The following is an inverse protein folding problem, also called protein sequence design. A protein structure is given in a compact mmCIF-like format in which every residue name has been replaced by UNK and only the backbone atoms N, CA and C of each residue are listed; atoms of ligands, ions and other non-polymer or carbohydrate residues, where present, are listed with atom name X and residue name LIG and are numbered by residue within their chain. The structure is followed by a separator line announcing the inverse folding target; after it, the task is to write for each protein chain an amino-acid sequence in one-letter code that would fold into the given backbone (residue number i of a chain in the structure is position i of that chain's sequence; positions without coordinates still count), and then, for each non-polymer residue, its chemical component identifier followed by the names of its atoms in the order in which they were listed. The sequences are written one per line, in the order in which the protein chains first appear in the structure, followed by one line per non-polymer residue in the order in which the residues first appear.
data_IF_340517145243
#
_entry.id   IF_340517145243
#
_cell.length_a   1.000
_cell.length_b   1.000
_cell.length_c   1.000
_cell.angle_alpha   90.00
_cell.angle_beta   90.00
_cell.angle_gamma   90.00
#
_symmetry.space_group_name_H-M   'P 1'
#
loop_
_entity.id
_entity.type
_entity.pdbx_description
1 polymer ?
#
# COMPACT_ATOMS: atom_id res chain seq x y z
N UNK A 1 -6.93 -15.90 9.30
CA UNK A 1 -8.38 -16.18 9.46
C UNK A 1 -9.15 -15.29 8.56
N UNK A 2 -9.71 -15.98 7.70
CA UNK A 2 -10.76 -16.00 6.43
C UNK A 2 -11.68 -15.73 6.96
N UNK A 3 -12.21 -14.27 6.76
CA UNK A 3 -13.96 -13.91 7.43
C UNK A 3 -14.94 -14.00 6.42
N UNK A 4 -15.40 -14.91 6.45
CA UNK A 4 -16.64 -15.27 5.24
C UNK A 4 -17.93 -13.63 5.05
N UNK A 5 -17.32 -13.35 4.08
CA UNK A 5 -18.18 -12.16 3.17
C UNK A 5 -17.31 -11.87 2.02
N UNK A 6 -17.66 -10.25 1.70
CA UNK A 6 -16.96 -9.45 0.63
C UNK A 6 -16.09 -8.53 1.18
N UNK A 7 -14.67 -9.37 1.23
CA UNK A 7 -13.36 -8.88 1.72
C UNK A 7 -13.31 -7.53 1.40
N UNK A 8 -13.30 -6.86 2.58
CA UNK A 8 -12.65 -5.05 2.59
C UNK A 8 -11.41 -4.83 1.92
N UNK A 9 -11.08 -5.91 1.45
CA UNK A 9 -9.05 -5.64 0.88
C UNK A 9 -9.38 -5.20 -0.37
N UNK A 10 -8.70 -4.26 -0.75
CA UNK A 10 -8.49 -4.19 -1.86
C UNK A 10 -6.58 -3.74 -1.79
N UNK A 11 -6.24 -4.22 -3.43
CA UNK A 11 -4.58 -4.42 -3.68
C UNK A 11 -4.62 -3.36 -5.18
N UNK A 12 -3.55 -3.20 -5.17
CA UNK A 12 -3.16 -2.38 -6.10
C UNK A 12 -2.70 -3.39 -7.07
N UNK A 13 -2.63 -3.50 -8.59
CA UNK A 13 -1.56 -4.04 -9.44
C UNK A 13 0.14 -4.36 -8.84
N UNK A 14 0.74 -5.54 -9.03
CA UNK A 14 1.77 -5.74 -8.99
C UNK A 14 2.58 -4.84 -9.41
N UNK A 15 3.63 -4.28 -9.29
CA UNK A 15 4.97 -3.18 -9.41
C UNK A 15 5.60 -4.28 -10.33
N UNK A 16 5.97 -3.59 -11.65
CA UNK A 16 6.68 -4.36 -12.37
C UNK A 16 7.87 -3.38 -13.28
N UNK A 17 8.96 -3.98 -13.44
CA UNK A 17 10.27 -3.09 -14.06
C UNK A 17 9.75 -3.62 -15.12
N UNK A 18 9.28 -1.99 -16.03
CA UNK A 18 9.62 -2.43 -17.25
C UNK A 18 10.79 -2.81 -17.73
N UNK A 19 11.27 -3.78 -18.78
CA UNK A 19 12.12 -3.92 -19.38
C UNK A 19 12.48 -3.20 -20.28
N UNK A 20 11.86 -2.56 -21.42
CA UNK A 20 12.08 -2.05 -22.42
C UNK A 20 11.98 -0.86 -22.58
N UNK A 21 12.53 -0.14 -21.88
CA UNK A 21 13.58 1.08 -21.58
C UNK A 21 13.63 1.65 -23.21
N UNK A 22 13.59 1.37 -24.34
CA UNK A 22 13.93 2.29 -25.66
C UNK A 22 12.94 2.72 -26.34
N UNK A 23 11.20 2.23 -25.75
CA UNK A 23 10.23 2.76 -26.22
C UNK A 23 9.35 4.14 -25.25
N UNK A 24 9.79 4.09 -24.09
CA UNK A 24 9.34 5.43 -23.28
C UNK A 24 10.14 6.63 -23.04
N UNK A 25 9.37 7.55 -22.79
CA UNK A 25 10.28 8.93 -22.19
C UNK A 25 10.24 8.87 -20.90
N UNK A 26 10.24 8.30 -19.85
CA UNK A 26 10.69 8.15 -17.91
C UNK A 26 11.32 7.26 -17.52
N UNK A 27 12.28 7.75 -16.38
CA UNK A 27 13.13 6.91 -16.17
C UNK A 27 12.04 5.64 -15.45
N UNK A 28 12.38 4.23 -16.15
CA UNK A 28 11.87 3.53 -14.73
C UNK A 28 12.27 3.19 -13.33
N UNK A 29 11.10 3.51 -11.95
CA UNK A 29 11.49 3.83 -10.99
C UNK A 29 12.51 2.37 -10.56
N UNK A 30 13.62 2.56 -9.51
CA UNK A 30 13.83 1.08 -9.20
C UNK A 30 12.76 0.51 -8.31
N UNK A 31 12.93 -0.66 -8.23
CA UNK A 31 11.90 -1.73 -6.88
C UNK A 31 11.63 -1.06 -5.62
N UNK A 32 12.80 0.20 -5.20
CA UNK A 32 12.76 0.10 -4.22
C UNK A 32 11.94 1.69 -4.24
N UNK A 33 11.60 2.58 -5.21
CA UNK A 33 10.60 3.66 -5.28
C UNK A 33 9.50 3.39 -6.25
N UNK A 34 8.87 2.25 -5.83
CA UNK A 34 7.27 1.86 -6.89
C UNK A 34 6.95 3.05 -6.84
N UNK A 35 5.90 3.25 -8.07
CA UNK A 35 5.06 4.15 -8.31
C UNK A 35 3.85 3.20 -8.53
N UNK A 36 3.11 3.59 -8.00
CA UNK A 36 1.28 3.51 -8.22
C UNK A 36 0.49 4.30 -8.92
N UNK A 37 -0.14 4.12 -9.76
CA UNK A 37 -1.25 5.62 -10.02
C UNK A 37 -2.87 4.83 -10.35
N UNK A 38 -2.77 4.34 -8.62
CA UNK A 38 -3.94 3.26 -8.79
C UNK A 38 -4.85 4.34 -7.55
N UNK A 39 -6.54 4.32 -6.96
CA UNK A 39 -7.42 4.42 -6.31
C UNK A 39 -8.01 3.19 -6.08
N UNK A 40 -7.91 3.23 -4.55
CA UNK A 40 -8.26 2.03 -3.71
C UNK A 40 -9.82 2.70 -2.80
N UNK A 41 -10.93 2.45 -3.32
CA UNK A 41 -12.09 2.86 -2.53
C UNK A 41 -12.89 1.52 -1.98
N UNK A 42 -13.61 1.89 -0.84
CA UNK A 42 -14.73 1.37 -0.22
C UNK A 42 -15.32 1.76 0.22
N UNK A 43 -17.01 1.68 0.54
CA UNK A 43 -17.93 2.25 1.54
C UNK A 43 -17.78 1.65 2.71
N UNK A 44 -18.03 2.57 3.90
CA UNK A 44 -17.64 2.37 5.38
C UNK A 44 -18.96 3.03 5.94
N UNK A 45 -19.15 3.23 7.48
CA UNK A 45 -19.76 3.94 8.12
C UNK A 45 -19.16 4.37 8.70
N UNK A 46 -19.03 5.67 8.35
CA UNK A 46 -17.90 6.78 9.25
C UNK A 46 -18.23 6.74 10.75
N UNK A 47 -17.50 5.97 11.32
CA UNK A 47 -17.06 6.14 12.61
C UNK A 47 -15.91 6.01 13.32
N UNK A 48 -15.62 5.95 14.78
CA UNK A 48 -14.53 6.21 15.20
C UNK A 48 -13.36 4.97 15.54
N UNK A 49 -14.16 3.81 14.90
CA UNK A 49 -13.35 2.60 15.03
C UNK A 49 -13.26 2.19 13.68
N UNK A 50 -13.19 2.89 12.79
CA UNK A 50 -12.39 2.53 11.08
C UNK A 50 -11.05 2.57 11.16
N UNK A 51 -10.28 1.92 10.41
CA UNK A 51 -8.85 1.73 10.70
C UNK A 51 -8.91 1.96 8.90
N UNK A 52 -7.81 2.29 8.66
CA UNK A 52 -7.20 1.90 6.95
C UNK A 52 -5.48 1.14 7.38
N UNK A 53 -5.86 -0.20 7.20
CA UNK A 53 -4.57 -0.96 7.14
C UNK A 53 -3.22 -1.34 6.09
N UNK A 54 -2.39 -0.52 5.92
CA UNK A 54 -2.08 -1.11 4.17
C UNK A 54 -0.93 -1.93 4.49
N UNK A 55 -0.55 -2.60 3.59
CA UNK A 55 0.62 -3.76 3.60
C UNK A 55 1.53 -3.48 2.35
N UNK A 56 2.77 -3.62 2.69
CA UNK A 56 3.70 -3.56 0.95
C UNK A 56 4.24 -5.36 1.13
N UNK A 57 3.88 -6.02 0.07
CA UNK A 57 4.30 -7.27 0.29
C UNK A 57 5.27 -7.28 -1.22
N UNK A 58 5.63 -8.57 -0.92
CA UNK A 58 6.66 -8.62 -2.35
C UNK A 58 5.79 -9.68 -2.93
N UNK A 59 5.80 -9.67 -4.33
CA UNK A 59 5.26 -10.42 -5.56
C UNK A 59 6.27 -11.86 -5.80
N UNK A 60 6.33 -12.14 -4.68
CA UNK A 60 7.30 -13.51 -5.03
C UNK A 60 6.59 -14.49 -6.02
N UNK A 61 6.27 -15.15 -6.76
CA UNK A 61 5.56 -16.15 -7.12
C UNK A 61 5.90 -17.76 -6.68
N UNK A 62 7.01 -17.72 -5.74
CA UNK A 62 6.95 -19.08 -5.29
C UNK A 62 7.58 -19.24 -3.76
N UNK A 63 6.53 -18.23 -2.86
CA UNK A 63 7.03 -17.96 -1.66
C UNK A 63 5.61 -17.51 -1.05
N UNK A 64 5.80 -17.49 -0.08
CA UNK A 64 4.31 -17.05 0.60
C UNK A 64 4.68 -15.29 0.66
N UNK A 65 4.03 -14.59 0.13
CA UNK A 65 4.12 -12.95 -0.33
C UNK A 65 4.30 -12.44 1.37
N UNK A 66 5.76 -12.45 1.36
CA UNK A 66 6.57 -11.60 2.80
C UNK A 66 5.82 -10.49 2.36
N UNK A 67 5.49 -9.71 3.68
CA UNK A 67 4.77 -9.00 4.43
C UNK A 67 6.30 -8.04 4.43
N UNK A 68 6.58 -7.32 3.75
CA UNK A 68 7.65 -6.61 4.17
C UNK A 68 7.62 -5.09 4.94
N UNK A 69 6.81 -4.52 5.02
CA UNK A 69 6.11 -3.10 5.68
C UNK A 69 4.71 -2.94 6.06
N UNK A 70 4.09 -2.65 7.05
CA UNK A 70 2.84 -1.98 7.67
C UNK A 70 2.40 -1.00 7.96
N UNK A 71 1.27 -0.28 7.46
CA UNK A 71 0.90 1.10 8.36
C UNK A 71 -0.60 0.72 8.96
N UNK A 72 -0.98 1.05 9.99
CA UNK A 72 -2.38 1.49 10.59
C UNK A 72 -2.58 2.23 10.57
N UNK A 73 -3.62 3.39 10.01
CA UNK A 73 -4.15 4.56 10.52
C UNK A 73 -5.63 4.25 10.77
N UNK A 74 -6.00 5.09 12.27
CA UNK A 74 -7.09 5.35 12.13
C UNK A 74 -8.13 6.49 11.61
N UNK A 75 -9.13 6.40 10.78
CA UNK A 75 -9.53 7.16 9.49
C UNK A 75 -9.96 8.42 9.92
N UNK A 76 -10.42 8.64 11.45
CA UNK A 76 -10.64 9.92 12.05
C UNK A 76 -9.60 10.69 12.27
N UNK A 77 -8.41 10.21 11.81
CA UNK A 77 -7.12 11.19 12.30
C UNK A 77 -6.59 11.50 10.60
N UNK A 78 -7.19 10.69 9.77
CA UNK A 78 -6.70 10.94 8.52
C UNK A 78 -6.59 12.49 7.97
N UNK A 79 -6.10 12.92 7.33
CA UNK A 79 -6.16 14.69 6.72
C UNK A 79 -5.85 14.66 5.26
N UNK A 80 -7.60 15.26 4.41
CA UNK A 80 -7.35 15.18 3.00
C UNK A 80 -6.41 15.31 2.45
N UNK A 81 -5.71 15.18 1.36
CA UNK A 81 -4.49 15.43 0.28
C UNK A 81 -3.66 14.69 0.64
N UNK A 82 -2.70 14.79 0.13
CA UNK A 82 -1.13 14.06 -0.16
C UNK A 82 -0.43 14.39 0.99
N UNK A 83 0.22 12.96 1.85
CA UNK A 83 0.75 12.56 3.09
C UNK A 83 1.68 11.81 2.82
N UNK A 84 2.78 11.29 3.45
CA UNK A 84 3.66 10.66 3.82
C UNK A 84 3.48 9.90 4.69
N UNK A 85 3.06 8.50 5.06
CA UNK A 85 3.28 7.42 6.07
C UNK A 85 4.22 6.66 6.30
N UNK A 86 4.93 6.61 7.41
CA UNK A 86 5.83 5.67 7.71
C UNK A 86 5.18 4.46 7.86
N UNK A 87 5.48 3.77 7.56
CA UNK A 87 5.66 2.14 7.71
C UNK A 87 6.78 1.89 8.82
N UNK A 88 5.93 0.45 9.64
CA UNK A 88 6.13 -0.29 10.92
C UNK A 88 7.12 -1.19 10.02
N UNK A 89 7.72 -2.54 10.59
CA UNK A 89 7.95 -3.82 10.08
C UNK A 89 6.60 -4.73 11.01
N UNK A 90 6.97 -5.62 10.81
CA UNK A 90 5.64 -6.69 10.94
C UNK A 90 5.76 -7.04 12.82
N UNK A 91 6.38 -6.57 13.36
CA UNK A 91 6.84 -6.67 14.72
C UNK A 91 6.22 -5.10 15.80
N UNK A 92 5.92 -4.02 14.90
CA UNK A 92 5.56 -2.46 14.96
C UNK A 92 6.70 -2.28 15.38
N UNK A 93 7.91 -2.25 15.05
CA UNK A 93 9.63 -1.39 15.07
C UNK A 93 9.07 -0.48 13.65
N UNK A 94 9.77 0.73 13.98
CA UNK A 94 10.21 2.04 12.98
C UNK A 94 10.99 1.21 11.98
N UNK A 95 10.79 1.38 10.71
CA UNK A 95 11.26 1.53 9.57
C UNK A 95 11.73 2.80 8.41
N UNK A 96 12.72 2.92 7.50
CA UNK A 96 12.74 3.65 6.74
C UNK A 96 11.88 3.79 5.72
N UNK A 97 11.19 2.76 5.51
CA UNK A 97 9.84 2.55 4.64
C UNK A 97 9.04 3.60 4.73
N UNK A 98 8.55 4.67 3.92
CA UNK A 98 7.26 5.00 3.88
C UNK A 98 6.70 4.82 2.43
N UNK A 99 5.37 5.09 2.73
CA UNK A 99 4.26 5.29 1.11
C UNK A 99 4.14 6.96 1.41
N UNK A 100 3.56 7.11 -0.41
CA UNK A 100 3.00 8.31 -0.18
C UNK A 100 1.78 8.07 -0.66
N UNK A 101 0.37 8.54 -0.13
CA UNK A 101 -0.64 8.29 -0.55
C UNK A 101 -1.22 9.65 -0.56
N UNK A 102 -2.81 10.08 -1.43
CA UNK A 102 -3.84 11.00 -1.50
C UNK A 102 -4.83 10.45 -1.05
N UNK A 103 -5.18 10.79 0.37
CA UNK A 103 -7.25 10.68 1.33
C UNK A 103 -7.79 12.04 0.69
N UNK A 104 -8.82 11.01 0.18
CA UNK A 104 -9.51 11.64 -0.35
C UNK A 104 -11.05 11.50 0.70
#
# INVERSE_FOLDING_TARGET
GDIEGDTYKRKTTPYKHHKFSILHRGDNPPVTEPIWDETLEWVYEDNELVFLRMLIKSDDAWARNPMIAVAAIRLLYAVPGWSFIRMMDMKGGETKCTILVKIE
#
